data_IF_259322259701
#
_entry.id   IF_259322259701
#
_cell.length_a   1.000
_cell.length_b   1.000
_cell.length_c   1.000
_cell.angle_alpha   90.00
_cell.angle_beta   90.00
_cell.angle_gamma   90.00
#
_symmetry.space_group_name_H-M   'P 1'
#
loop_
_entity.id
_entity.type
_entity.pdbx_description
1 polymer ?
#
# COMPACT_ATOMS: atom_id res chain seq x y z
N UNK A 1 18.41 23.64 -14.81
CA UNK A 1 16.91 23.22 -14.22
C UNK A 1 17.94 22.55 -13.10
N UNK A 2 17.42 22.06 -12.12
CA UNK A 2 18.09 21.22 -10.69
C UNK A 2 17.94 19.99 -11.76
N UNK A 3 17.24 19.10 -12.34
CA UNK A 3 17.43 17.98 -13.26
C UNK A 3 18.32 17.73 -13.54
N UNK A 4 19.01 18.46 -14.53
CA UNK A 4 20.16 18.72 -15.79
C UNK A 4 21.38 18.61 -14.97
N UNK A 5 21.43 18.69 -13.74
CA UNK A 5 22.48 18.83 -12.44
C UNK A 5 22.94 17.76 -11.94
N UNK A 6 21.31 16.83 -11.40
CA UNK A 6 21.62 15.74 -10.68
C UNK A 6 21.66 14.99 -11.28
N UNK A 7 20.73 14.75 -12.41
CA UNK A 7 20.65 13.38 -13.49
C UNK A 7 21.46 13.79 -14.92
N UNK A 8 22.21 12.68 -15.33
CA UNK A 8 22.06 12.42 -16.85
C UNK A 8 20.67 11.50 -17.08
N UNK A 9 19.60 12.01 -17.90
CA UNK A 9 18.70 11.46 -18.28
C UNK A 9 19.45 10.48 -19.65
N UNK A 10 18.90 9.30 -19.65
CA UNK A 10 18.82 8.32 -20.35
C UNK A 10 17.77 7.48 -20.13
N UNK A 11 16.95 7.22 -21.58
CA UNK A 11 15.96 6.39 -21.59
C UNK A 11 16.04 4.74 -21.00
N UNK A 12 17.52 4.28 -21.05
CA UNK A 12 18.18 3.19 -20.14
C UNK A 12 17.66 2.62 -18.75
N UNK A 13 17.59 4.43 -18.18
CA UNK A 13 17.57 4.37 -16.72
C UNK A 13 15.67 4.19 -16.55
N UNK A 14 15.12 3.65 -17.65
CA UNK A 14 13.41 3.44 -17.34
C UNK A 14 13.27 1.72 -17.44
N UNK A 15 14.83 0.80 -17.77
CA UNK A 15 14.73 -0.52 -17.62
C UNK A 15 14.38 -0.95 -16.59
N UNK A 16 14.57 -0.53 -15.36
CA UNK A 16 14.15 -1.34 -14.21
C UNK A 16 12.61 -1.15 -13.54
N UNK A 17 12.08 -0.25 -14.29
CA UNK A 17 10.29 0.21 -14.22
C UNK A 17 9.89 -0.83 -15.48
N UNK A 18 10.38 -0.77 -16.29
CA UNK A 18 9.99 -1.58 -17.29
C UNK A 18 10.02 -3.36 -16.86
N UNK A 19 11.02 -3.50 -16.17
CA UNK A 19 11.19 -5.24 -15.84
C UNK A 19 10.01 -5.46 -14.59
N UNK A 20 9.53 -4.23 -13.34
CA UNK A 20 8.85 -4.59 -12.66
C UNK A 20 7.39 -4.76 -12.91
N UNK A 21 7.22 -3.94 -14.42
CA UNK A 21 5.80 -3.75 -15.21
C UNK A 21 5.78 -5.19 -15.93
N UNK A 22 6.73 -5.69 -16.78
CA UNK A 22 6.59 -6.96 -17.76
C UNK A 22 7.04 -8.53 -16.58
N UNK A 23 7.27 -8.06 -15.52
CA UNK A 23 7.07 -9.30 -14.06
C UNK A 23 5.82 -9.62 -13.45
N UNK A 24 5.20 -8.23 -13.21
CA UNK A 24 3.92 -8.15 -13.23
C UNK A 24 2.41 -8.38 -13.86
N UNK A 25 2.57 -8.16 -15.30
CA UNK A 25 2.05 -8.93 -16.62
C UNK A 25 2.46 -10.16 -16.71
N UNK A 26 3.68 -10.31 -16.55
CA UNK A 26 3.41 -12.09 -16.79
C UNK A 26 3.82 -12.77 -15.56
N UNK A 27 2.57 -12.30 -14.72
CA UNK A 27 2.46 -13.18 -13.03
C UNK A 27 3.52 -14.00 -12.45
N UNK A 28 4.46 -13.33 -12.50
CA UNK A 28 5.68 -13.56 -11.93
C UNK A 28 5.89 -13.28 -10.35
N UNK A 29 6.79 -14.08 -9.61
CA UNK A 29 6.59 -14.07 -8.15
C UNK A 29 7.12 -12.63 -7.93
N UNK A 30 6.38 -11.43 -7.23
CA UNK A 30 6.50 -10.51 -6.85
C UNK A 30 7.94 -10.25 -6.59
N UNK A 31 8.69 -10.98 -5.18
CA UNK A 31 9.38 -10.57 -4.93
C UNK A 31 10.48 -10.65 -5.74
N UNK A 32 11.22 -11.81 -6.54
CA UNK A 32 12.05 -11.50 -7.06
C UNK A 32 12.45 -10.91 -8.35
N UNK A 33 10.82 -10.41 -9.10
CA UNK A 33 11.15 -9.25 -10.21
C UNK A 33 11.50 -8.02 -9.02
N UNK A 34 10.75 -7.67 -8.16
CA UNK A 34 11.65 -6.50 -7.57
C UNK A 34 12.87 -6.56 -7.23
N UNK A 35 13.47 -7.73 -6.66
CA UNK A 35 14.86 -7.81 -6.43
C UNK A 35 15.74 -7.61 -7.54
N UNK A 36 15.39 -7.92 -8.61
CA UNK A 36 15.86 -7.58 -9.82
C UNK A 36 15.93 -6.44 -10.53
N UNK A 37 14.82 -5.69 -10.68
CA UNK A 37 14.46 -4.64 -10.96
C UNK A 37 15.58 -3.78 -9.74
N UNK A 38 15.85 -3.82 -8.49
CA UNK A 38 16.71 -3.06 -7.47
C UNK A 38 18.19 -2.93 -7.80
N UNK A 39 18.45 -4.63 -8.42
CA UNK A 39 19.92 -4.99 -8.58
C UNK A 39 20.30 -3.99 -10.30
N UNK A 40 19.16 -3.83 -11.17
CA UNK A 40 19.75 -3.63 -12.22
C UNK A 40 19.38 -2.07 -12.13
N UNK A 41 18.80 -1.51 -11.42
CA UNK A 41 18.69 -0.15 -11.20
C UNK A 41 20.04 0.92 -10.34
N UNK A 42 20.40 -0.56 -9.22
CA UNK A 42 21.63 -0.03 -8.94
C UNK A 42 22.72 -0.35 -9.58
N UNK A 43 23.04 -1.09 -10.85
CA UNK A 43 23.50 -1.07 -11.69
C UNK A 43 23.97 0.25 -13.02
N UNK A 44 22.89 0.27 -13.46
CA UNK A 44 22.47 1.83 -14.01
C UNK A 44 22.49 2.92 -13.55
N UNK A 45 22.82 2.69 -12.09
CA UNK A 45 23.12 3.96 -11.66
C UNK A 45 24.78 3.98 -11.34
N UNK A 46 25.22 2.99 -11.21
CA UNK A 46 26.92 2.86 -11.41
C UNK A 46 27.60 3.08 -12.88
N UNK A 47 27.15 3.05 -13.93
CA UNK A 47 27.24 3.24 -15.31
C UNK A 47 26.96 4.60 -15.79
N UNK A 48 25.71 5.12 -15.46
CA UNK A 48 25.48 6.71 -16.47
C UNK A 48 25.32 7.70 -15.28
N UNK A 49 25.16 7.66 -13.90
CA UNK A 49 25.50 8.25 -12.81
C UNK A 49 26.79 8.35 -12.32
N UNK A 50 27.56 7.82 -12.39
CA UNK A 50 28.62 7.54 -11.81
C UNK A 50 28.83 7.03 -10.12
N UNK A 51 27.68 6.60 -9.29
CA UNK A 51 28.06 6.31 -8.31
C UNK A 51 28.13 5.12 -8.20
N UNK A 52 29.04 4.82 -6.50
CA UNK A 52 29.71 3.62 -6.15
C UNK A 52 28.27 2.88 -5.82
N UNK A 53 29.15 1.91 -5.85
CA UNK A 53 28.14 0.51 -4.97
C UNK A 53 27.90 1.05 -3.62
N UNK A 54 28.65 1.77 -2.23
CA UNK A 54 28.31 2.07 -2.01
C UNK A 54 27.14 2.58 -1.14
N UNK A 55 27.34 4.09 -2.56
CA UNK A 55 26.23 4.72 -2.57
C UNK A 55 24.63 4.28 -2.77
N UNK A 56 24.84 3.50 -3.46
CA UNK A 56 23.72 2.26 -4.42
C UNK A 56 23.29 1.76 -2.72
N UNK A 57 23.70 0.61 -1.83
CA UNK A 57 24.04 0.44 -0.63
C UNK A 57 23.56 1.44 0.38
N UNK A 58 24.07 2.42 0.34
CA UNK A 58 23.34 3.16 1.42
C UNK A 58 22.30 3.98 0.84
N UNK A 59 21.57 4.30 -0.28
CA UNK A 59 20.50 4.69 -0.86
C UNK A 59 19.18 3.53 -0.38
N UNK A 60 19.83 2.37 -0.41
CA UNK A 60 18.77 1.40 -0.41
C UNK A 60 18.60 1.24 1.17
N UNK A 61 19.25 1.08 2.12
CA UNK A 61 18.99 1.27 3.44
C UNK A 61 18.64 2.67 3.94
N UNK A 62 19.50 3.24 3.81
CA UNK A 62 18.82 4.85 4.36
C UNK A 62 18.83 6.00 3.50
N UNK A 63 17.87 5.32 1.91
CA UNK A 63 17.74 6.22 1.17
C UNK A 63 18.26 7.39 0.43
N UNK A 64 18.14 7.91 -0.70
CA UNK A 64 19.12 8.64 -1.52
C UNK A 64 19.31 9.94 -1.00
N UNK A 65 20.37 10.48 -0.74
CA UNK A 65 20.57 11.91 -0.09
C UNK A 65 21.20 12.67 -1.44
N UNK A 66 21.16 14.29 -1.13
CA UNK A 66 21.72 14.94 -2.57
C UNK A 66 23.19 15.34 -2.19
N UNK A 67 23.66 14.62 -0.87
CA UNK A 67 25.02 14.78 -1.43
C UNK A 67 26.50 13.54 -1.74
N UNK A 68 25.01 12.99 -1.96
CA UNK A 68 25.82 11.40 -3.05
C UNK A 68 25.66 11.99 -4.34
N UNK A 69 25.43 13.65 -4.99
CA UNK A 69 25.47 13.60 -6.06
C UNK A 69 26.95 14.62 -5.99
N UNK A 70 28.27 14.60 -6.82
CA UNK A 70 29.27 15.68 -6.62
C UNK A 70 28.92 17.18 -7.61
N UNK A 71 29.00 18.12 -6.53
CA UNK A 71 28.89 19.24 -6.73
C UNK A 71 27.95 19.51 -6.48
N UNK A 72 26.44 19.43 -5.90
CA UNK A 72 25.57 19.36 -5.22
C UNK A 72 25.37 19.85 -3.91
N UNK A 73 25.24 21.11 -3.10
CA UNK A 73 25.10 21.77 -2.32
C UNK A 73 23.35 20.95 -1.55
N UNK A 74 22.98 20.45 -0.71
CA UNK A 74 22.06 21.22 0.10
C UNK A 74 21.42 21.89 0.35
N UNK A 75 22.40 23.29 0.85
CA UNK A 75 21.94 24.34 1.21
C UNK A 75 21.64 25.02 0.01
N UNK A 76 22.10 24.94 -1.31
CA UNK A 76 21.78 25.75 -2.43
C UNK A 76 20.56 25.19 -3.20
N UNK A 77 19.67 24.06 -2.49
CA UNK A 77 18.63 23.59 -3.15
C UNK A 77 17.36 23.50 -2.49
N UNK A 78 16.19 23.86 -3.14
CA UNK A 78 15.22 24.26 -2.46
C UNK A 78 14.94 23.22 -1.95
N UNK A 79 13.99 23.67 -0.46
CA UNK A 79 13.43 22.57 0.05
C UNK A 79 12.32 21.70 0.00
N UNK A 80 11.29 22.05 -1.25
CA UNK A 80 10.71 21.30 -1.48
C UNK A 80 11.37 20.19 -2.20
N UNK A 81 12.19 20.56 -3.15
CA UNK A 81 13.22 19.46 -3.94
C UNK A 81 13.75 18.17 -2.99
N UNK A 82 14.22 19.02 -1.75
CA UNK A 82 15.11 18.13 -0.78
C UNK A 82 13.89 17.01 -0.75
N UNK A 83 12.64 17.25 -0.16
CA UNK A 83 11.44 16.64 0.79
C UNK A 83 11.28 15.92 -0.22
N UNK A 84 11.19 16.08 -2.09
CA UNK A 84 10.96 14.73 -2.63
C UNK A 84 12.10 13.89 -2.59
N UNK A 85 13.11 14.17 -2.83
CA UNK A 85 14.30 13.20 -3.40
C UNK A 85 14.57 13.04 -2.50
N UNK A 86 14.91 13.06 -1.17
CA UNK A 86 15.46 12.86 -0.10
C UNK A 86 14.35 11.34 0.38
N UNK A 87 13.54 11.01 0.05
CA UNK A 87 13.35 10.13 0.23
C UNK A 87 13.18 8.14 0.47
N UNK A 88 12.24 8.08 1.48
CA UNK A 88 13.16 6.35 1.04
C UNK A 88 13.91 5.83 1.58
N UNK A 89 14.24 4.32 0.84
CA UNK A 89 15.51 3.23 2.49
C UNK A 89 14.69 2.91 3.43
N UNK A 90 15.04 1.62 3.36
CA UNK A 90 14.72 0.52 4.62
C UNK A 90 14.43 1.67 5.75
N UNK A 91 15.18 1.89 6.28
CA UNK A 91 15.51 2.97 7.68
C UNK A 91 14.02 4.09 7.61
N UNK A 92 13.18 4.15 6.43
CA UNK A 92 12.96 5.16 6.92
C UNK A 92 11.35 4.42 6.97
N UNK A 93 11.28 3.01 6.47
CA UNK A 93 9.82 1.53 6.85
C UNK A 93 10.10 1.46 8.13
N UNK A 94 11.29 1.81 9.06
CA UNK A 94 11.11 1.10 10.21
C UNK A 94 10.46 1.44 11.36
N UNK A 95 9.66 3.03 11.47
CA UNK A 95 8.50 3.11 12.36
C UNK A 95 7.13 2.79 11.70
N UNK A 96 7.35 2.66 10.51
CA UNK A 96 5.88 2.15 9.88
C UNK A 96 5.79 0.30 10.03
N UNK A 97 6.94 -0.09 9.98
CA UNK A 97 7.50 -1.85 10.27
C UNK A 97 6.57 -2.00 11.98
N UNK A 98 7.27 -0.92 12.99
CA UNK A 98 6.96 -1.39 14.25
C UNK A 98 5.33 -0.95 14.57
N UNK A 99 4.81 0.16 14.03
CA UNK A 99 3.56 0.16 14.23
C UNK A 99 2.85 -0.79 13.57
N UNK A 100 3.43 -1.41 12.46
CA UNK A 100 2.30 -2.47 11.86
C UNK A 100 2.28 -4.02 12.66
N UNK A 101 3.32 -3.91 13.37
CA UNK A 101 3.78 -5.32 14.44
C UNK A 101 2.82 -4.88 16.03
N UNK A 102 3.04 -3.47 16.29
CA UNK A 102 1.91 -3.31 17.06
C UNK A 102 0.41 -3.39 17.26
N UNK A 103 -0.30 -3.15 15.84
CA UNK A 103 -1.65 -2.82 14.88
C UNK A 103 -1.66 -4.50 14.91
N UNK A 104 -0.76 -5.28 14.32
CA UNK A 104 -1.05 -6.97 14.51
C UNK A 104 -1.05 -7.63 15.44
N UNK A 105 -0.42 -7.27 16.88
CA UNK A 105 -0.67 -8.00 17.96
C UNK A 105 -1.95 -7.62 18.93
N UNK A 106 -2.16 -6.22 18.43
CA UNK A 106 -3.71 -5.98 19.16
C UNK A 106 -4.86 -6.27 18.02
N UNK A 107 -4.96 -6.42 17.37
CA UNK A 107 -5.69 -7.21 16.49
C UNK A 107 -6.09 -8.56 16.52
N UNK A 108 -4.58 -9.41 16.93
CA UNK A 108 -4.91 -10.99 17.01
C UNK A 108 -5.48 -11.02 18.42
N UNK A 109 -5.33 -10.18 19.35
CA UNK A 109 -5.65 -10.39 20.82
C UNK A 109 -7.59 -10.15 20.70
N UNK A 110 -7.58 -9.42 20.01
CA UNK A 110 -9.13 -8.58 19.55
C UNK A 110 -9.81 -9.91 18.75
N UNK A 111 -9.28 -10.63 18.12
CA UNK A 111 -9.78 -11.93 17.29
C UNK A 111 -9.83 -13.04 18.30
N UNK A 112 -8.92 -13.43 18.83
CA UNK A 112 -8.80 -14.03 20.10
C UNK A 112 -9.97 -14.17 21.13
N UNK A 113 -10.11 -12.76 21.64
CA UNK A 113 -11.20 -12.50 22.14
C UNK A 113 -12.59 -12.78 21.73
N UNK A 114 -13.31 -13.02 20.41
CA UNK A 114 -14.43 -12.83 19.59
C UNK A 114 -14.62 -11.85 19.56
N UNK A 115 -14.23 -10.78 19.94
CA UNK A 115 -14.92 -9.30 19.55
C UNK A 115 -14.92 -9.33 17.91
N UNK A 116 -14.81 -10.64 16.88
CA UNK A 116 -15.06 -10.01 15.70
C UNK A 116 -16.29 -10.76 15.65
N UNK A 117 -16.08 -11.87 16.04
CA UNK A 117 -17.51 -12.81 15.70
C UNK A 117 -18.97 -12.13 16.01
N UNK A 118 -18.87 -11.54 17.58
CA UNK A 118 -19.92 -11.12 17.57
C UNK A 118 -20.31 -9.91 17.01
N UNK A 119 -19.40 -8.77 16.63
CA UNK A 119 -19.62 -7.66 15.45
C UNK A 119 -20.45 -8.50 14.29
N UNK A 120 -20.16 -9.60 13.75
CA UNK A 120 -20.50 -10.02 12.42
C UNK A 120 -21.84 -10.89 13.01
N UNK A 121 -22.33 -11.30 13.55
CA UNK A 121 -23.44 -12.61 13.92
C UNK A 121 -24.79 -11.17 14.44
N UNK A 122 -24.05 -10.26 14.36
CA UNK A 122 -24.96 -9.22 15.08
C UNK A 122 -25.49 -8.43 13.88
N UNK A 123 -24.51 -8.42 12.98
CA UNK A 123 -25.22 -8.37 11.67
C UNK A 123 -25.97 -9.07 10.61
N UNK A 124 -25.36 -9.88 10.54
CA UNK A 124 -26.03 -11.58 9.71
C UNK A 124 -27.49 -11.62 10.39
N UNK A 125 -27.52 -11.75 11.34
CA UNK A 125 -28.93 -11.99 11.85
C UNK A 125 -29.75 -10.94 10.90
N UNK A 126 -29.64 -9.89 10.79
CA UNK A 126 -30.48 -8.62 10.06
C UNK A 126 -30.84 -8.67 8.27
N UNK A 127 -30.26 -9.85 8.10
CA UNK A 127 -30.11 -9.87 6.45
C UNK A 127 -31.41 -10.33 6.08
N UNK A 128 -32.79 -10.11 5.00
CA UNK A 128 -32.95 -10.17 4.57
C UNK A 128 -33.63 -10.02 2.90
N UNK A 129 -32.15 -9.29 2.57
CA UNK A 129 -32.59 -9.25 0.56
C UNK A 129 -30.89 -9.42 0.45
N UNK A 130 -31.16 -9.73 -1.17
CA UNK A 130 -29.51 -9.29 -2.03
C UNK A 130 -28.84 -8.17 -1.57
N UNK A 131 -29.57 -7.29 -1.88
CA UNK A 131 -28.64 -5.80 -1.75
C UNK A 131 -28.61 -5.38 0.29
N UNK A 132 -29.19 -5.96 0.90
CA UNK A 132 -28.68 -6.25 2.61
C UNK A 132 -27.55 -6.55 2.67
N UNK A 133 -27.68 -7.57 1.75
CA UNK A 133 -26.08 -8.77 2.47
C UNK A 133 -24.97 -8.44 1.85
N UNK A 134 -24.81 -7.18 0.75
CA UNK A 134 -24.00 -6.36 0.03
C UNK A 134 -23.54 -5.95 0.56
N UNK A 135 -24.37 -4.44 1.23
CA UNK A 135 -24.37 -3.64 2.39
C UNK A 135 -23.74 -4.26 3.46
N UNK A 136 -24.44 -4.97 4.02
CA UNK A 136 -23.48 -5.74 5.22
C UNK A 136 -22.46 -6.07 4.82
N UNK A 137 -21.79 -6.77 3.63
CA UNK A 137 -20.50 -7.30 3.66
C UNK A 137 -19.60 -6.31 3.74
N UNK A 138 -19.49 -5.05 3.29
CA UNK A 138 -19.72 -3.42 2.85
C UNK A 138 -19.06 -3.37 4.37
N UNK A 139 -19.95 -2.96 5.10
CA UNK A 139 -20.25 -2.62 6.38
C UNK A 139 -18.96 -3.48 7.21
N UNK A 140 -18.95 -4.62 7.20
CA UNK A 140 -18.18 -5.75 8.02
C UNK A 140 -16.57 -5.68 7.31
N UNK A 141 -16.80 -5.59 5.86
CA UNK A 141 -15.09 -5.34 5.58
C UNK A 141 -14.33 -4.31 6.32
N UNK A 142 -15.27 -2.94 5.90
CA UNK A 142 -14.90 -1.75 7.27
C UNK A 142 -14.35 -1.63 8.41
N UNK A 143 -15.65 -2.02 8.82
CA UNK A 143 -15.37 -2.66 10.24
C UNK A 143 -14.23 -3.36 10.36
N UNK A 144 -14.12 -4.62 9.75
CA UNK A 144 -12.91 -5.66 10.20
C UNK A 144 -11.18 -4.39 9.66
N UNK A 145 -11.60 -3.73 9.02
CA UNK A 145 -10.32 -2.98 8.28
C UNK A 145 -9.76 -2.01 9.29
N UNK A 146 -11.27 -1.31 10.13
CA UNK A 146 -10.66 -0.25 11.21
C UNK A 146 -10.21 -1.45 12.98
N UNK A 147 -11.28 -1.97 12.81
CA UNK A 147 -10.42 -2.99 13.95
C UNK A 147 -9.26 -4.11 13.77
N UNK A 148 -9.35 -4.26 12.41
CA UNK A 148 -7.85 -5.17 12.38
C UNK A 148 -6.96 -4.75 11.60
N UNK A 149 -6.90 -3.31 11.50
CA UNK A 149 -5.81 -2.43 11.53
C UNK A 149 -5.11 -2.87 9.45
N UNK A 150 -5.77 -3.83 9.00
CA UNK A 150 -5.41 -4.53 7.86
C UNK A 150 -6.13 -5.07 7.39
N UNK A 151 -6.18 -4.59 5.53
CA UNK A 151 -6.88 -5.00 4.53
C UNK A 151 -7.25 -6.75 4.20
N UNK A 152 -6.10 -7.16 4.84
CA UNK A 152 -5.97 -9.09 4.51
C UNK A 152 -6.75 -9.54 5.34
N UNK A 153 -6.90 -8.80 6.68
CA UNK A 153 -7.61 -9.64 7.35
C UNK A 153 -9.05 -9.21 7.36
N UNK A 154 -9.60 -8.25 6.89
CA UNK A 154 -11.12 -7.91 6.50
C UNK A 154 -11.08 -8.73 5.56
N UNK A 155 -10.35 -8.85 4.34
CA UNK A 155 -10.46 -10.05 3.00
C UNK A 155 -10.58 -10.89 3.19
N UNK A 156 -10.07 -11.60 4.12
CA UNK A 156 -10.27 -12.77 5.19
C UNK A 156 -11.72 -13.64 5.28
N UNK A 157 -11.79 -12.83 6.11
CA UNK A 157 -12.86 -12.88 6.99
C UNK A 157 -13.71 -12.61 6.83
N UNK A 158 -14.13 -11.19 5.34
CA UNK A 158 -15.34 -11.09 5.13
C UNK A 158 -15.68 -11.88 4.15
N UNK A 159 -14.83 -12.64 3.62
CA UNK A 159 -15.39 -13.94 2.72
C UNK A 159 -15.59 -15.02 3.17
N UNK A 160 -14.86 -15.31 3.80
CA UNK A 160 -15.32 -16.91 4.71
C UNK A 160 -16.74 -16.57 5.51
N UNK A 161 -16.57 -15.26 6.28
CA UNK A 161 -18.48 -14.87 7.19
C UNK A 161 -19.53 -14.95 5.61
N UNK A 162 -19.72 -13.91 4.58
CA UNK A 162 -20.36 -13.74 3.53
C UNK A 162 -20.41 -15.11 2.64
N UNK A 163 -19.35 -15.91 2.76
CA UNK A 163 -19.79 -16.67 1.53
C UNK A 163 -21.03 -17.79 1.23
N UNK A 164 -21.35 -18.23 2.98
CA UNK A 164 -22.85 -18.67 3.02
C UNK A 164 -23.79 -18.20 2.77
N UNK A 165 -23.72 -16.22 3.11
CA UNK A 165 -25.37 -15.50 2.93
C UNK A 165 -25.36 -15.61 1.17
N UNK A 166 -23.91 -15.41 0.61
CA UNK A 166 -24.06 -15.44 -0.72
C UNK A 166 -24.35 -16.14 -1.71
N UNK A 167 -24.29 -17.51 -1.09
CA UNK A 167 -24.98 -18.52 -1.76
C UNK A 167 -26.11 -19.12 -1.67
N UNK A 168 -26.38 -19.14 -0.68
CA UNK A 168 -27.60 -18.83 0.14
C UNK A 168 -28.93 -18.02 -1.15
N UNK A 169 -28.49 -16.84 -1.32
CA UNK A 169 -28.88 -15.87 -2.50
C UNK A 169 -28.66 -15.81 -3.61
N UNK A 170 -27.86 -17.13 -3.95
CA UNK A 170 -27.80 -17.70 -5.28
C UNK A 170 -26.94 -16.40 -6.31
N UNK A 171 -26.18 -15.92 -4.85
CA UNK A 171 -25.03 -14.76 -5.82
C UNK A 171 -24.15 -15.44 -6.02
N UNK A 172 -23.10 -14.95 -7.00
CA UNK A 172 -21.76 -15.19 -7.65
C UNK A 172 -20.93 -14.96 -6.60
N UNK A 173 -20.19 -15.61 -6.09
CA UNK A 173 -18.76 -15.22 -5.49
C UNK A 173 -17.78 -14.27 -5.85
N UNK A 174 -17.83 -13.95 -7.41
CA UNK A 174 -17.11 -12.67 -7.76
C UNK A 174 -17.83 -11.59 -7.28
N UNK A 175 -18.90 -11.27 -6.80
CA UNK A 175 -19.93 -10.54 -6.34
C UNK A 175 -19.16 -10.16 -4.70
N UNK A 176 -18.67 -11.58 -4.16
CA UNK A 176 -17.96 -11.21 -2.88
C UNK A 176 -16.65 -10.70 -2.81
N UNK A 177 -16.16 -11.17 -3.49
CA UNK A 177 -14.59 -10.76 -4.27
C UNK A 177 -14.64 -9.40 -3.87
N UNK A 178 -15.64 -9.01 -5.07
CA UNK A 178 -15.86 -7.29 -4.78
C UNK A 178 -15.85 -6.52 -3.78
N UNK A 179 -17.41 -7.10 -3.04
CA UNK A 179 -17.54 -6.77 -1.61
C UNK A 179 -16.42 -6.58 -0.84
N UNK A 180 -15.77 -7.72 -0.87
CA UNK A 180 -14.15 -7.44 0.01
C UNK A 180 -13.59 -6.28 -0.04
N UNK A 181 -13.12 -6.02 -1.72
CA UNK A 181 -11.89 -5.35 -2.26
C UNK A 181 -12.26 -4.07 -1.87
N UNK A 182 -13.87 -4.08 -2.37
CA UNK A 182 -14.36 -2.22 -1.61
C UNK A 182 -14.28 -2.08 -0.44
N UNK A 183 -14.78 -2.74 0.58
CA UNK A 183 -15.15 -2.36 1.92
C UNK A 183 -13.43 -2.92 2.84
N UNK A 184 -12.34 -3.37 1.78
CA UNK A 184 -11.22 -4.57 2.78
C UNK A 184 -10.00 -3.07 2.32
N UNK A 185 -9.35 -3.35 1.07
CA UNK A 185 -8.79 -3.09 0.30
C UNK A 185 -8.90 -1.57 -0.20
N UNK A 186 -9.64 -1.04 -0.37
CA UNK A 186 -9.82 0.57 -0.92
C UNK A 186 -10.04 1.37 0.38
N UNK A 187 -10.85 1.14 1.02
CA UNK A 187 -10.75 1.63 2.54
C UNK A 187 -9.54 1.71 3.60
N UNK A 188 -8.66 0.43 3.17
CA UNK A 188 -7.74 0.58 3.95
C UNK A 188 -6.61 1.36 3.98
N UNK A 189 -7.21 2.21 2.43
CA UNK A 189 -5.71 3.44 2.24
C UNK A 189 -6.38 4.40 2.69
N UNK A 190 -8.12 4.39 3.14
CA UNK A 190 -8.48 5.87 4.08
C UNK A 190 -8.10 5.95 5.25
N UNK A 191 -8.17 4.75 5.69
CA UNK A 191 -7.60 4.60 7.41
C UNK A 191 -6.39 4.73 7.96
N UNK A 192 -5.98 6.34 9.02
CA UNK A 192 -4.72 6.72 8.74
C UNK A 192 -3.77 5.34 9.81
N UNK A 193 -4.52 4.69 10.54
CA UNK A 193 -3.79 3.90 11.00
C UNK A 193 -4.00 2.34 10.93
N UNK A 194 -3.87 2.44 9.44
CA UNK A 194 -4.12 0.95 8.85
C UNK A 194 -2.50 0.84 8.13
N UNK A 195 -2.37 -0.32 7.78
CA UNK A 195 -0.90 -0.59 7.20
C UNK A 195 -1.19 0.01 5.63
N UNK A 196 -1.65 0.21 4.99
CA UNK A 196 -1.80 1.12 3.82
C UNK A 196 -1.48 2.42 3.67
N UNK A 197 -2.42 3.06 4.64
CA UNK A 197 -2.73 4.65 5.25
C UNK A 197 -1.23 4.69 6.00
N UNK A 198 -0.72 3.84 7.00
CA UNK A 198 1.07 4.60 7.25
C UNK A 198 1.68 4.51 5.80
N UNK A 199 1.66 3.44 5.40
CA UNK A 199 2.68 3.47 4.29
C UNK A 199 2.60 4.15 3.32
N UNK A 200 1.27 4.87 3.02
CA UNK A 200 1.47 5.98 2.18
C UNK A 200 1.50 7.63 2.83
N UNK A 201 1.42 7.80 3.64
CA UNK A 201 1.45 8.42 4.86
C UNK A 201 3.62 8.65 5.02
N UNK A 202 4.11 7.90 5.37
CA UNK A 202 5.44 7.31 5.26
C UNK A 202 5.64 7.75 3.51
N UNK A 203 5.38 7.25 2.61
CA UNK A 203 5.90 7.81 1.59
C UNK A 203 5.88 9.06 1.05
N UNK A 204 4.73 9.30 1.01
CA UNK A 204 4.27 10.88 0.37
C UNK A 204 4.54 12.12 1.42
N UNK A 205 5.18 11.92 3.08
CA UNK A 205 5.80 12.29 3.78
C UNK A 205 3.95 13.07 4.28
N UNK A 206 3.10 13.16 4.22
CA UNK A 206 2.12 13.60 4.49
C UNK A 206 0.84 13.02 5.18
N UNK A 207 0.41 13.29 6.51
CA UNK A 207 -0.91 12.24 6.67
C UNK A 207 -1.70 12.06 6.16
N UNK A 208 -2.81 11.08 6.41
CA UNK A 208 -3.74 10.47 5.79
C UNK A 208 -4.56 11.45 5.32
N UNK A 209 -4.92 11.99 6.41
CA UNK A 209 -6.28 13.48 6.41
C UNK A 209 -5.78 14.37 4.99
N UNK A 210 -4.76 14.88 4.94
CA UNK A 210 -4.26 15.32 3.62
C UNK A 210 -4.38 15.12 2.28
N UNK A 211 -4.04 14.01 1.89
CA UNK A 211 -4.97 12.95 0.75
C UNK A 211 -5.95 13.05 0.62
N UNK A 212 -6.33 12.51 1.73
CA UNK A 212 -8.13 11.73 1.46
C UNK A 212 -8.65 12.83 0.69
N UNK A 213 -8.96 13.92 0.66
CA UNK A 213 -9.93 14.67 -0.29
C UNK A 213 -9.71 14.14 -1.74
N UNK A 214 -8.14 13.57 -1.93
CA UNK A 214 -7.44 13.53 -3.44
C UNK A 214 -7.49 12.42 -4.01
N UNK A 215 -8.52 11.31 -2.52
CA UNK A 215 -7.69 10.01 -2.72
C UNK A 215 -9.40 9.40 -3.83
N UNK A 216 -9.69 9.94 -5.20
CA UNK A 216 -10.55 10.07 -5.83
C UNK A 216 -11.13 8.38 -6.34
N UNK A 217 -10.32 7.69 -6.47
CA UNK A 217 -10.25 6.23 -6.45
C UNK A 217 -10.87 5.17 -5.93
N UNK A 218 -10.43 5.41 -4.25
CA UNK A 218 -11.00 4.91 -3.23
C UNK A 218 -12.91 5.37 -3.10
N UNK A 219 -13.09 6.69 -3.22
CA UNK A 219 -14.31 6.43 -3.17
C UNK A 219 -15.63 5.99 -5.10
N UNK A 220 -14.50 6.27 -5.80
CA UNK A 220 -15.36 6.18 -7.43
C UNK A 220 -15.60 4.58 -7.49
N UNK A 221 -14.07 3.96 -7.64
CA UNK A 221 -14.54 2.59 -7.84
C UNK A 221 -15.25 1.67 -6.78
N UNK A 222 -15.44 2.32 -5.52
CA UNK A 222 -16.38 1.73 -4.73
C UNK A 222 -18.03 2.10 -5.29
N UNK A 223 -18.36 3.29 -5.58
CA UNK A 223 -19.62 3.78 -6.07
C UNK A 223 -20.18 3.06 -7.23
N UNK A 224 -19.05 2.84 -8.49
CA UNK A 224 -19.31 2.10 -9.76
C UNK A 224 -19.59 1.03 -9.46
N UNK A 225 -19.42 0.15 -8.65
CA UNK A 225 -19.66 -1.13 -8.72
C UNK A 225 -20.34 -1.60 -7.65
N UNK A 226 -21.44 -0.80 -7.04
CA UNK A 226 -22.97 -1.18 -6.48
C UNK A 226 -23.85 -1.82 -7.54
#
# INVERSE_FOLDING_TARGET
CIRDRMYTWNPLLLIPFVIILLGSLLRKPTLPVMYIGIAVAVALGMIFQGFTLGHGLTAFVSGFKITMVPGLDAAATNADVLTLVQRGGLTSMSNIILTIFCAYSFAGIAEEAGFMEKIIDAVIGKIKTRGATVAAGICTAITLTIIGVSGYISLIMTGELFRKPYLKWRMDLSVLSRTCEDGGTMICSIVPFSTSGLFYAGALGVPVLSYLPWHFMAFILSLIHI
#
